data_IF_469995486625
#
_entry.id   IF_469995486625
#
_cell.length_a   1.000
_cell.length_b   1.000
_cell.length_c   1.000
_cell.angle_alpha   90.00
_cell.angle_beta   90.00
_cell.angle_gamma   90.00
#
_symmetry.space_group_name_H-M   'P 1'
#
loop_
_entity.id
_entity.type
_entity.pdbx_description
1 polymer ?
#
# COMPACT_ATOMS: atom_id res chain seq x y z
N UNK A 1 22.23 10.49 -9.08
CA UNK A 1 21.08 10.45 -10.18
C UNK A 1 20.47 9.06 -10.44
N UNK A 2 21.33 8.22 -11.46
CA UNK A 2 20.45 7.02 -11.42
C UNK A 2 20.08 6.38 -10.72
N UNK A 3 20.91 6.26 -9.06
CA UNK A 3 20.34 6.01 -8.47
C UNK A 3 19.23 5.97 -7.52
N UNK A 4 19.27 7.51 -7.67
CA UNK A 4 17.93 8.08 -7.39
C UNK A 4 16.72 7.65 -7.27
N UNK A 5 16.48 7.32 -8.87
CA UNK A 5 15.15 7.02 -9.93
C UNK A 5 14.79 5.35 -9.40
N UNK A 6 16.04 4.74 -9.60
CA UNK A 6 15.73 3.49 -8.77
C UNK A 6 15.50 2.97 -7.34
N UNK A 7 16.26 3.80 -6.56
CA UNK A 7 15.85 3.72 -5.28
C UNK A 7 14.48 4.57 -4.85
N UNK A 8 14.06 5.25 -5.21
CA UNK A 8 12.88 5.80 -5.03
C UNK A 8 11.50 4.18 -5.79
N UNK A 9 11.42 3.51 -6.89
CA UNK A 9 11.11 2.83 -6.93
C UNK A 9 10.88 1.89 -6.59
N UNK A 10 12.00 1.41 -5.96
CA UNK A 10 12.11 0.21 -5.04
C UNK A 10 11.67 0.43 -3.38
N UNK A 11 11.96 1.89 -3.06
CA UNK A 11 11.45 2.25 -1.63
C UNK A 11 10.12 1.99 -1.72
N UNK A 12 9.38 2.80 -3.06
CA UNK A 12 7.98 3.39 -2.47
C UNK A 12 7.67 1.53 -2.92
N UNK A 13 7.80 0.63 -3.56
CA UNK A 13 7.44 -0.35 -3.44
C UNK A 13 7.23 -1.44 -2.57
N UNK A 14 8.51 -1.33 -2.06
CA UNK A 14 8.43 -1.71 -0.61
C UNK A 14 7.62 -1.50 0.48
N UNK A 15 7.63 0.23 0.71
CA UNK A 15 6.97 0.58 1.73
C UNK A 15 5.53 0.18 1.35
N UNK A 16 4.83 0.37 -0.11
CA UNK A 16 3.75 -0.05 -0.08
C UNK A 16 3.15 -1.65 0.36
N UNK A 17 3.97 -2.12 -0.57
CA UNK A 17 3.77 -3.70 0.43
C UNK A 17 3.81 -4.53 1.50
N UNK A 18 4.40 -3.47 2.39
CA UNK A 18 4.47 -3.52 3.68
C UNK A 18 3.10 -3.20 4.12
N UNK A 19 2.83 -2.01 4.08
CA UNK A 19 1.32 -1.15 4.49
C UNK A 19 0.17 -1.78 4.07
N UNK A 20 0.27 -2.48 2.79
CA UNK A 20 -0.58 -3.71 2.31
C UNK A 20 -0.83 -4.95 3.11
N UNK A 21 0.08 -5.50 3.48
CA UNK A 21 0.56 -6.36 4.50
C UNK A 21 -0.58 -6.42 5.84
N UNK A 22 -0.05 -5.12 6.03
CA UNK A 22 -0.72 -4.30 7.61
C UNK A 22 -2.16 -4.62 7.61
N UNK A 23 -2.54 -3.74 6.22
CA UNK A 23 -4.25 -3.76 6.36
C UNK A 23 -4.73 -5.08 6.03
N UNK A 24 -4.33 -6.23 5.31
CA UNK A 24 -4.73 -7.63 5.53
C UNK A 24 -4.85 -7.64 6.72
N UNK A 25 -3.53 -8.11 7.43
CA UNK A 25 -3.67 -8.46 8.92
C UNK A 25 -4.96 -8.08 9.80
N UNK A 26 -4.83 -6.40 9.41
CA UNK A 26 -6.00 -5.65 10.33
C UNK A 26 -7.08 -6.41 9.78
N UNK A 27 -7.78 -6.89 8.98
CA UNK A 27 -8.76 -7.32 8.06
C UNK A 27 -9.54 -8.75 8.62
N UNK A 28 -8.11 -9.45 8.74
CA UNK A 28 -7.72 -10.86 9.15
C UNK A 28 -8.56 -10.47 10.36
N UNK A 29 -7.63 -9.65 11.68
CA UNK A 29 -8.39 -9.55 12.99
C UNK A 29 -9.95 -8.97 13.23
N UNK A 30 -10.52 -8.28 11.85
CA UNK A 30 -11.17 -7.45 11.99
C UNK A 30 -11.38 -6.34 12.45
N UNK A 31 -10.41 -5.45 12.45
CA UNK A 31 -9.52 -4.15 12.93
C UNK A 31 -10.06 -3.49 11.59
N UNK A 32 -11.01 -3.24 11.41
CA UNK A 32 -11.66 -2.56 9.60
C UNK A 32 -11.23 -1.32 9.82
N UNK A 33 -11.27 -0.30 11.27
CA UNK A 33 -10.96 0.64 10.98
C UNK A 33 -9.36 0.98 11.16
N UNK A 34 -8.62 0.22 11.17
CA UNK A 34 -7.16 0.04 11.05
C UNK A 34 -6.21 0.05 9.51
N UNK A 35 -7.58 -1.00 9.30
CA UNK A 35 -7.27 -1.18 7.57
C UNK A 35 -7.75 -0.37 6.54
N UNK A 36 -8.99 0.64 7.38
CA UNK A 36 -8.96 1.58 6.29
C UNK A 36 -8.46 3.40 6.58
N UNK A 37 -7.65 3.32 7.70
CA UNK A 37 -6.43 3.92 7.72
C UNK A 37 -5.41 4.08 6.73
N UNK A 38 -4.99 2.91 7.13
CA UNK A 38 -4.24 2.23 5.88
C UNK A 38 -4.33 2.95 4.57
N UNK A 39 -5.54 2.35 4.22
CA UNK A 39 -5.60 3.25 2.74
C UNK A 39 -6.07 4.31 2.91
N UNK A 40 -6.79 5.20 3.52
CA UNK A 40 -6.77 6.37 3.10
C UNK A 40 -5.42 7.13 3.38
N UNK A 41 -4.48 6.88 4.31
CA UNK A 41 -2.64 7.26 3.90
C UNK A 41 -2.57 7.00 2.73
N UNK A 42 -2.26 6.13 1.98
CA UNK A 42 -1.76 5.89 0.72
C UNK A 42 -2.83 6.50 -0.23
N UNK A 43 -4.03 6.87 -0.19
CA UNK A 43 -4.57 7.63 -0.73
C UNK A 43 -4.20 8.83 -0.95
N UNK A 44 -4.24 9.04 0.14
CA UNK A 44 -3.33 10.60 0.59
C UNK A 44 -2.06 11.25 -0.03
N UNK A 45 -1.07 10.04 -0.21
CA UNK A 45 0.00 10.22 -0.93
C UNK A 45 0.29 10.04 -1.87
N UNK A 46 -1.01 9.55 -2.75
CA UNK A 46 -1.26 9.06 -4.23
C UNK A 46 -1.32 7.56 -5.12
N UNK A 47 -0.98 6.78 -3.71
CA UNK A 47 -1.43 5.46 -3.95
C UNK A 47 -2.99 5.17 -4.14
N UNK A 48 -3.16 4.25 -5.63
CA UNK A 48 -4.68 3.87 -5.17
C UNK A 48 -4.11 2.33 -5.06
N UNK A 49 -5.62 1.54 -4.10
CA UNK A 49 -5.26 0.64 -4.09
C UNK A 49 -6.10 -0.05 -4.53
N UNK A 50 -6.27 -1.18 -5.34
CA UNK A 50 -7.41 -1.94 -5.74
C UNK A 50 -7.39 -3.33 -5.16
N UNK A 51 -8.88 -3.94 -5.10
CA UNK A 51 -8.80 -5.38 -4.60
C UNK A 51 -9.33 -5.83 -5.84
N UNK A 52 -8.32 -7.28 -5.73
CA UNK A 52 -8.62 -7.97 -6.86
C UNK A 52 -8.82 -9.20 -6.42
N UNK A 53 -9.21 -10.20 -7.02
CA UNK A 53 -9.40 -12.25 -6.43
C UNK A 53 -7.76 -12.16 -6.38
N UNK A 54 -7.09 -12.05 -6.77
CA UNK A 54 -5.55 -12.52 -6.60
C UNK A 54 -5.35 -11.65 -5.49
N UNK A 55 -5.82 -10.82 -4.86
CA UNK A 55 -5.03 -9.82 -3.55
C UNK A 55 -5.06 -8.59 -4.26
N UNK A 56 -4.73 -7.98 -3.24
CA UNK A 56 -4.56 -6.43 -3.66
C UNK A 56 -3.13 -6.25 -3.87
N UNK A 57 -4.22 -4.86 -5.63
CA UNK A 57 -3.27 -4.24 -5.96
C UNK A 57 -3.28 -2.73 -6.04
N UNK A 58 -2.00 -2.41 -6.14
CA UNK A 58 -1.64 -0.38 -5.85
C UNK A 58 -0.92 -0.36 -7.19
N UNK A 59 -1.31 1.26 -7.29
CA UNK A 59 -0.47 1.99 -8.58
C UNK A 59 -0.74 3.33 -7.62
N UNK A 60 0.53 3.88 -8.25
CA UNK A 60 0.48 5.64 -7.99
C UNK A 60 -0.31 6.36 -9.06
N UNK A 61 -0.92 6.95 -8.62
CA UNK A 61 -1.62 8.17 -9.98
C UNK A 61 -0.88 8.92 -10.16
#
# INVERSE_FOLDING_TARGET
MLFRSCFSSSVVDGLVTELLKHREAARERKDFAAADAIRDSLAALGVEVLDTPQGPRWRVR
#
